data_IF_541463294912
#
_entry.id   IF_541463294912
#
_cell.length_a   1.000
_cell.length_b   1.000
_cell.length_c   1.000
_cell.angle_alpha   90.00
_cell.angle_beta   90.00
_cell.angle_gamma   90.00
#
_symmetry.space_group_name_H-M   'P 1'
#
loop_
_entity.id
_entity.type
_entity.pdbx_description
1 polymer ?
#
# COMPACT_ATOMS: atom_id res chain seq x y z
N UNK A 1 -6.86 -5.78 -17.54
CA UNK A 1 -6.99 -4.87 -18.71
C UNK A 1 -7.49 -3.38 -17.92
N UNK A 2 -7.09 -2.35 -17.86
CA UNK A 2 -7.66 -1.24 -17.43
C UNK A 2 -9.31 -1.34 -17.53
N UNK A 3 -9.65 -0.27 -17.15
CA UNK A 3 -11.13 0.24 -17.13
C UNK A 3 -10.99 0.95 -18.55
N UNK A 4 -12.19 0.68 -19.66
CA UNK A 4 -11.68 1.72 -20.57
C UNK A 4 -12.23 2.89 -20.63
N UNK A 5 -13.23 2.78 -19.59
CA UNK A 5 -13.75 4.78 -18.70
C UNK A 5 -12.70 5.04 -18.09
N UNK A 6 -11.96 4.50 -17.39
CA UNK A 6 -10.58 5.46 -16.57
C UNK A 6 -9.94 5.71 -17.65
N UNK A 7 -9.37 5.27 -18.72
CA UNK A 7 -8.49 5.45 -19.56
C UNK A 7 -9.08 6.25 -20.70
N UNK A 8 -10.49 6.40 -21.00
CA UNK A 8 -10.93 7.65 -21.52
C UNK A 8 -10.94 8.72 -20.81
N UNK A 9 -11.41 8.79 -19.55
CA UNK A 9 -11.69 10.02 -18.53
C UNK A 9 -10.02 10.48 -18.34
N UNK A 10 -8.63 9.87 -18.12
CA UNK A 10 -7.42 9.90 -18.11
C UNK A 10 -6.85 10.85 -19.15
N UNK A 11 -6.84 10.08 -20.40
CA UNK A 11 -6.68 10.28 -22.01
C UNK A 11 -7.14 11.36 -22.51
N UNK A 12 -8.53 11.75 -22.71
CA UNK A 12 -8.68 12.11 -23.33
C UNK A 12 -10.06 13.29 -22.65
N UNK A 13 -10.72 13.44 -21.47
CA UNK A 13 -11.35 14.04 -21.01
C UNK A 13 -11.10 14.98 -20.24
N UNK A 14 -9.81 14.40 -19.14
CA UNK A 14 -9.10 15.60 -18.91
C UNK A 14 -8.08 16.50 -19.02
N UNK A 15 -7.54 16.02 -20.38
CA UNK A 15 -7.16 16.74 -21.07
C UNK A 15 -7.62 17.91 -21.95
N UNK A 16 -8.86 17.48 -22.29
CA UNK A 16 -9.47 18.44 -23.01
C UNK A 16 -10.31 19.24 -21.62
N UNK A 17 -10.83 18.95 -20.70
CA UNK A 17 -11.32 19.60 -19.61
C UNK A 17 -9.92 20.86 -19.31
N UNK A 18 -8.86 20.46 -19.10
CA UNK A 18 -7.73 21.46 -18.64
C UNK A 18 -7.41 21.89 -19.68
N UNK A 19 -7.59 21.71 -21.74
CA UNK A 19 -7.50 22.75 -22.48
C UNK A 19 -8.34 23.70 -22.42
N UNK A 20 -9.93 23.46 -22.13
CA UNK A 20 -10.64 24.20 -22.23
C UNK A 20 -10.74 25.24 -20.98
N UNK A 21 -9.98 24.94 -19.94
CA UNK A 21 -10.12 25.44 -18.92
C UNK A 21 -8.93 26.77 -19.47
N UNK A 22 -7.88 26.53 -20.06
CA UNK A 22 -6.90 27.21 -20.46
C UNK A 22 -7.54 28.26 -21.50
N UNK A 23 -7.80 27.76 -22.54
CA UNK A 23 -8.08 28.78 -23.31
C UNK A 23 -8.99 29.86 -23.18
N UNK A 24 -10.25 29.31 -21.59
CA UNK A 24 -10.73 30.32 -21.31
C UNK A 24 -10.39 31.39 -20.48
N UNK A 25 -9.26 31.29 -19.72
CA UNK A 25 -8.25 31.73 -19.07
C UNK A 25 -7.19 32.59 -19.56
N UNK A 26 -7.21 32.35 -21.09
CA UNK A 26 -6.54 33.85 -21.85
C UNK A 26 -6.93 34.76 -22.27
N UNK A 27 -6.39 35.80 -21.44
CA UNK A 27 -7.56 37.42 -21.68
C UNK A 27 -7.55 37.80 -23.22
N UNK A 28 -8.45 37.54 -23.71
CA UNK A 28 -9.33 38.40 -24.64
C UNK A 28 -8.86 39.82 -24.22
N UNK A 29 -8.48 40.26 -25.65
CA UNK A 29 -8.62 41.76 -25.41
C UNK A 29 -9.43 43.11 -25.15
N UNK A 30 -10.60 42.32 -24.78
CA UNK A 30 -12.00 42.66 -24.28
C UNK A 30 -12.21 43.55 -22.98
N UNK A 31 -11.87 44.81 -23.15
CA UNK A 31 -12.14 46.20 -21.78
C UNK A 31 -13.28 45.41 -20.85
N UNK A 32 -13.16 45.74 -19.31
CA UNK A 32 -13.61 45.85 -17.92
C UNK A 32 -14.78 45.29 -18.02
N UNK A 33 -14.19 44.18 -17.44
CA UNK A 33 -14.71 43.09 -16.16
C UNK A 33 -14.25 42.25 -15.61
N UNK A 34 -13.46 42.56 -14.44
CA UNK A 34 -12.54 42.05 -14.10
C UNK A 34 -13.20 40.84 -12.40
N UNK A 35 -14.07 40.26 -13.02
CA UNK A 35 -14.91 39.13 -12.03
C UNK A 35 -15.45 37.84 -11.92
N UNK A 36 -13.90 36.85 -12.72
CA UNK A 36 -14.29 35.62 -13.12
C UNK A 36 -13.22 34.38 -13.14
N UNK A 37 -12.18 34.58 -12.57
CA UNK A 37 -10.78 33.77 -12.92
C UNK A 37 -10.64 33.00 -11.49
N UNK A 38 -11.77 32.92 -10.51
CA UNK A 38 -11.78 32.18 -9.47
C UNK A 38 -12.20 31.04 -8.69
N UNK A 39 -13.05 30.84 -10.01
CA UNK A 39 -14.16 30.08 -10.36
C UNK A 39 -13.45 28.24 -10.72
N UNK A 40 -12.60 28.68 -12.29
CA UNK A 40 -11.45 27.86 -13.12
C UNK A 40 -10.38 26.92 -11.91
N UNK A 41 -10.11 27.80 -10.97
CA UNK A 41 -8.82 26.78 -10.45
C UNK A 41 -9.75 26.36 -9.28
N UNK A 42 -10.67 26.56 -8.54
CA UNK A 42 -11.76 25.66 -7.48
C UNK A 42 -12.20 24.21 -8.58
N UNK A 43 -12.56 24.33 -9.64
CA UNK A 43 -12.93 23.69 -10.39
C UNK A 43 -12.12 22.46 -11.05
N UNK A 44 -10.89 22.87 -11.06
CA UNK A 44 -9.65 21.99 -11.65
C UNK A 44 -9.40 21.53 -10.13
N UNK A 45 -9.31 21.95 -8.96
CA UNK A 45 -8.85 21.08 -8.08
C UNK A 45 -10.32 20.30 -7.09
N UNK A 46 -11.18 20.63 -7.55
CA UNK A 46 -12.31 19.79 -7.09
C UNK A 46 -12.18 18.74 -8.25
N UNK A 47 -11.86 18.41 -9.39
CA UNK A 47 -11.94 17.37 -9.99
C UNK A 47 -10.92 16.53 -9.86
N UNK A 48 -9.76 16.86 -9.39
CA UNK A 48 -8.20 16.51 -8.91
C UNK A 48 -8.97 15.39 -7.60
N UNK A 49 -9.67 16.46 -6.67
CA UNK A 49 -9.96 15.89 -5.21
C UNK A 49 -11.22 14.47 -5.78
N UNK A 50 -11.38 14.51 -6.79
CA UNK A 50 -12.61 13.57 -7.12
C UNK A 50 -12.07 11.85 -7.43
N UNK A 51 -11.02 12.65 -8.44
CA UNK A 51 -10.22 11.22 -9.33
C UNK A 51 -9.15 10.92 -8.27
N UNK A 52 -9.03 11.34 -7.01
CA UNK A 52 -7.86 10.97 -5.73
C UNK A 52 -9.08 9.88 -5.27
N UNK A 53 -10.25 10.91 -4.42
CA UNK A 53 -11.05 9.71 -3.56
C UNK A 53 -11.89 8.83 -4.04
N UNK A 54 -12.23 9.15 -5.38
CA UNK A 54 -12.89 8.23 -5.67
C UNK A 54 -12.47 7.08 -6.85
N UNK A 55 -11.51 6.93 -6.67
CA UNK A 55 -10.66 6.19 -7.84
C UNK A 55 -9.34 5.75 -7.35
N UNK A 56 -8.11 6.46 -7.27
CA UNK A 56 -6.67 6.22 -6.69
C UNK A 56 -7.14 5.87 -5.39
N UNK A 57 -7.37 6.52 -4.56
CA UNK A 57 -7.43 5.66 -2.90
C UNK A 57 -8.40 4.42 -2.86
N UNK A 58 -9.43 4.22 -3.36
CA UNK A 58 -10.06 3.07 -3.48
C UNK A 58 -9.43 1.49 -4.15
N UNK A 59 -9.11 2.17 -5.17
CA UNK A 59 -7.55 1.16 -5.89
C UNK A 59 -6.64 0.81 -4.71
N UNK A 60 -6.34 1.92 -4.22
CA UNK A 60 -5.01 1.08 -3.19
C UNK A 60 -5.15 0.52 -2.03
N UNK A 61 -6.51 0.99 -1.77
CA UNK A 61 -6.79 0.14 -0.24
C UNK A 61 -7.31 -1.33 -0.69
N UNK A 62 -7.70 -1.15 -1.60
CA UNK A 62 -8.32 -2.59 -2.00
C UNK A 62 -6.73 -3.67 -2.52
N UNK A 63 -5.58 -3.37 -2.68
CA UNK A 63 -4.97 -3.71 -2.51
C UNK A 63 -4.84 -5.18 -1.92
N UNK A 64 -4.67 -4.60 -0.27
CA UNK A 64 -4.77 -5.49 1.19
C UNK A 64 -5.62 -6.41 0.69
N UNK A 65 -7.32 -6.34 1.02
CA UNK A 65 -8.07 -7.47 0.90
C UNK A 65 -8.29 -8.21 -0.20
N UNK A 66 -7.53 -7.61 -1.44
CA UNK A 66 -7.37 -8.83 -2.82
C UNK A 66 -6.19 -9.60 -2.09
N UNK A 67 -4.93 -9.03 -1.60
CA UNK A 67 -4.20 -9.94 -1.13
C UNK A 67 -5.01 -11.50 -0.57
N UNK A 68 -5.71 -10.72 0.73
CA UNK A 68 -6.11 -11.70 1.27
C UNK A 68 -6.44 -12.69 0.75
N UNK A 69 -7.70 -12.55 -0.12
CA UNK A 69 -8.67 -12.93 -0.69
C UNK A 69 -8.16 -14.13 -1.80
N UNK A 70 -7.23 -13.40 -2.02
CA UNK A 70 -6.34 -14.80 -3.58
C UNK A 70 -5.71 -15.29 -2.45
N UNK A 71 -4.97 -15.58 -1.40
CA UNK A 71 -4.81 -16.43 -0.45
C UNK A 71 -5.33 -17.33 0.52
N UNK A 72 -6.76 -16.76 0.42
CA UNK A 72 -7.87 -17.32 0.98
C UNK A 72 -8.14 -18.49 0.16
N UNK A 73 -8.56 -18.17 -1.03
CA UNK A 73 -8.98 -19.09 -1.95
C UNK A 73 -8.25 -20.50 -2.35
N UNK A 74 -6.97 -20.07 -2.27
CA UNK A 74 -5.82 -21.01 -2.10
C UNK A 74 -5.74 -22.32 -1.05
N UNK A 75 -6.18 -21.41 -0.14
CA UNK A 75 -6.11 -21.81 1.34
C UNK A 75 -7.46 -23.48 1.15
N UNK A 76 -8.90 -22.82 1.10
CA UNK A 76 -9.88 -23.58 0.99
C UNK A 76 -9.86 -24.78 -0.74
N UNK A 77 -9.29 -24.45 -1.63
CA UNK A 77 -8.93 -25.30 -2.67
C UNK A 77 -7.93 -26.46 -2.24
N UNK A 78 -7.10 -26.19 -1.29
CA UNK A 78 -6.34 -27.38 -0.59
C UNK A 78 -6.73 -28.18 0.10
N UNK A 79 -7.49 -27.14 0.77
CA UNK A 79 -8.37 -28.36 1.82
C UNK A 79 -9.59 -28.89 1.33
N UNK A 80 -10.13 -28.72 0.37
CA UNK A 80 -11.14 -29.17 -0.48
C UNK A 80 -10.26 -30.84 -1.19
N UNK A 81 -9.25 -30.31 -1.80
CA UNK A 81 -8.43 -31.66 -1.79
C UNK A 81 -8.07 -32.66 -1.03
N UNK A 82 -8.02 -32.33 0.32
CA UNK A 82 -7.41 -33.56 1.74
C UNK A 82 -8.39 -34.80 1.53
N UNK A 83 -10.06 -33.80 2.15
CA UNK A 83 -11.06 -34.26 2.20
C UNK A 83 -11.35 -35.48 1.49
N UNK A 84 -11.00 -35.04 0.07
CA UNK A 84 -11.58 -36.42 -0.87
C UNK A 84 -10.79 -37.18 -0.97
N UNK A 85 -9.45 -37.47 -0.27
CA UNK A 85 -8.70 -38.61 -0.20
C UNK A 85 -8.68 -39.20 0.98
N UNK A 86 -9.13 -38.88 2.20
CA UNK A 86 -10.09 -40.02 2.78
C UNK A 86 -10.93 -40.97 3.03
N UNK A 87 -12.27 -40.75 2.29
CA UNK A 87 -13.18 -41.87 1.96
C UNK A 87 -12.93 -42.46 1.01
N UNK A 88 -12.64 -43.57 1.26
CA UNK A 88 -12.16 -44.86 0.40
C UNK A 88 -13.04 -45.06 -0.76
N UNK A 89 -12.10 -45.70 -1.64
CA UNK A 89 -13.15 -46.48 -3.37
C UNK A 89 -13.86 -46.69 -3.20
N UNK A 90 -14.77 -45.69 -4.00
CA UNK A 90 -15.90 -45.95 -4.56
C UNK A 90 -15.23 -45.11 -6.15
N UNK A 91 -15.20 -46.26 -6.57
CA UNK A 91 -15.10 -46.16 -8.31
C UNK A 91 -16.31 -45.52 -9.03
N UNK A 92 -16.48 -43.85 -8.71
CA UNK A 92 -17.30 -42.93 -9.71
C UNK A 92 -16.42 -41.78 -10.25
N UNK A 93 -16.48 -41.76 -11.82
CA UNK A 93 -15.91 -41.22 -12.44
C UNK A 93 -16.42 -39.49 -12.11
N UNK A 94 -16.23 -38.91 -10.60
CA UNK A 94 -16.63 -37.63 -11.00
C UNK A 94 -16.16 -36.45 -11.24
N UNK A 95 -16.54 -35.51 -12.74
CA UNK A 95 -16.19 -34.57 -13.39
C UNK A 95 -15.17 -33.99 -12.49
N UNK A 96 -13.60 -34.19 -12.93
CA UNK A 96 -12.84 -33.10 -13.06
C UNK A 96 -12.82 -31.81 -12.79
N UNK A 97 -13.86 -31.16 -12.03
CA UNK A 97 -13.88 -29.30 -11.93
C UNK A 97 -12.47 -28.60 -11.43
N UNK A 98 -11.71 -28.58 -12.56
CA UNK A 98 -10.33 -27.28 -12.63
C UNK A 98 -10.45 -26.56 -11.42
N UNK A 99 -9.83 -26.47 -10.83
CA UNK A 99 -9.39 -25.43 -10.19
C UNK A 99 -10.14 -23.94 -10.89
N UNK A 100 -10.81 -23.25 -10.15
CA UNK A 100 -10.66 -21.82 -11.28
C UNK A 100 -9.05 -20.92 -11.30
N UNK A 101 -8.89 -20.61 -12.35
CA UNK A 101 -8.09 -19.83 -12.63
C UNK A 101 -8.65 -18.55 -12.16
N UNK A 102 -8.08 -18.09 -10.95
CA UNK A 102 -8.43 -16.61 -10.44
C UNK A 102 -7.06 -16.04 -11.68
N UNK A 103 -7.70 -15.02 -12.12
CA UNK A 103 -6.95 -13.66 -12.61
C UNK A 103 -5.86 -13.57 -11.60
N UNK A 104 -4.59 -12.87 -11.72
CA UNK A 104 -3.84 -12.18 -10.51
C UNK A 104 -4.47 -10.21 -10.94
N UNK A 105 -5.60 -10.12 -10.07
CA UNK A 105 -6.03 -8.38 -10.41
C UNK A 105 -5.08 -7.42 -9.75
N UNK A 106 -4.03 -8.15 -9.06
CA UNK A 106 -2.84 -7.17 -8.29
C UNK A 106 -2.33 -6.36 -9.14
N UNK A 107 -1.74 -6.75 -10.39
CA UNK A 107 -0.53 -6.53 -11.17
C UNK A 107 -1.70 -5.66 -12.10
N UNK A 108 -2.81 -5.96 -12.25
CA UNK A 108 -4.20 -4.63 -12.84
C UNK A 108 -4.25 -3.74 -12.52
N UNK A 109 -4.04 -3.95 -10.97
CA UNK A 109 -4.69 -2.48 -10.23
C UNK A 109 -3.17 -1.99 -10.49
N UNK A 110 -2.18 -1.87 -10.31
CA UNK A 110 -0.68 -1.60 -10.07
C UNK A 110 -0.39 -1.02 -11.28
N UNK A 111 -1.11 -2.09 -12.63
CA UNK A 111 -0.66 -0.86 -13.93
C UNK A 111 -1.64 0.23 -14.26
N UNK A 112 -2.95 -0.14 -13.81
CA UNK A 112 -3.90 1.08 -13.32
C UNK A 112 -3.32 2.36 -13.40
N UNK A 113 -2.71 1.98 -11.69
CA UNK A 113 -2.26 2.98 -11.22
C UNK A 113 -1.09 3.82 -11.73
N UNK A 114 -0.35 2.87 -12.17
CA UNK A 114 0.82 3.04 -13.22
C UNK A 114 0.58 4.18 -14.47
N UNK A 115 -0.32 3.30 -15.52
CA UNK A 115 -0.86 3.74 -16.51
C UNK A 115 -1.36 5.63 -15.84
N UNK A 116 -2.69 5.70 -15.22
CA UNK A 116 -2.96 6.61 -14.82
C UNK A 116 -2.04 7.73 -14.40
N UNK A 117 -1.31 7.52 -13.62
CA UNK A 117 -0.39 8.76 -13.03
C UNK A 117 0.61 8.94 -13.90
N UNK A 118 1.04 8.18 -15.21
CA UNK A 118 2.20 8.51 -16.18
C UNK A 118 1.07 9.07 -17.33
N UNK A 119 -0.47 9.24 -17.80
CA UNK A 119 -1.04 10.04 -18.17
C UNK A 119 -1.32 11.40 -17.75
N UNK A 120 -1.36 11.68 -16.22
CA UNK A 120 -1.74 13.03 -15.91
C UNK A 120 0.22 13.30 -15.79
N UNK A 121 1.33 12.58 -15.87
CA UNK A 121 2.73 13.61 -16.12
C UNK A 121 2.48 13.86 -17.57
N UNK A 122 1.53 13.69 -18.61
CA UNK A 122 1.46 13.49 -20.02
C UNK A 122 0.52 15.17 -20.72
N UNK A 123 -0.01 15.41 -19.02
CA UNK A 123 -1.22 16.40 -19.37
C UNK A 123 0.27 17.81 -19.89
N UNK A 124 -0.16 18.66 -20.69
CA UNK A 124 0.16 20.13 -21.29
C UNK A 124 0.83 20.46 -19.43
N UNK A 125 2.17 21.00 -20.13
CA UNK A 125 2.26 22.24 -18.46
C UNK A 125 2.03 23.67 -19.43
N UNK A 126 1.01 24.18 -18.97
CA UNK A 126 0.39 25.43 -19.42
C UNK A 126 1.07 26.31 -18.92
N UNK A 127 2.03 27.78 -19.38
CA UNK A 127 2.34 28.73 -19.14
C UNK A 127 1.43 29.54 -18.76
N UNK A 128 1.33 29.61 -16.93
CA UNK A 128 0.24 30.73 -16.39
C UNK A 128 -0.60 29.97 -15.69
N UNK A 129 -0.74 28.82 -15.44
CA UNK A 129 -1.41 28.06 -14.46
C UNK A 129 -0.20 27.98 -13.76
N UNK A 130 0.12 28.77 -12.68
CA UNK A 130 1.43 28.87 -11.68
C UNK A 130 2.42 27.66 -11.55
N UNK A 131 3.54 27.48 -11.69
CA UNK A 131 3.96 26.45 -11.68
C UNK A 131 4.28 25.39 -10.27
N UNK A 132 3.02 25.76 -9.86
CA UNK A 132 3.42 25.43 -8.35
C UNK A 132 3.14 24.34 -8.16
N UNK A 133 2.69 23.37 -8.33
CA UNK A 133 2.83 22.11 -8.59
C UNK A 133 1.51 21.36 -10.05
N UNK A 134 2.57 20.79 -10.86
CA UNK A 134 1.60 19.62 -11.41
C UNK A 134 0.25 18.80 -10.96
N UNK A 135 -0.48 19.10 -11.22
CA UNK A 135 -1.75 18.22 -10.84
C UNK A 135 -1.29 16.95 -10.47
N UNK A 136 -0.59 16.38 -11.29
CA UNK A 136 -0.06 15.11 -11.10
C UNK A 136 0.91 14.93 -9.69
N UNK A 137 1.86 16.05 -9.38
CA UNK A 137 2.98 16.45 -8.33
C UNK A 137 1.87 16.00 -7.31
N UNK A 138 0.78 16.90 -7.04
CA UNK A 138 -0.61 17.11 -6.03
C UNK A 138 -1.06 15.28 -5.47
N UNK A 139 -1.56 14.67 -6.80
CA UNK A 139 -1.92 13.92 -6.72
C UNK A 139 -1.02 12.67 -6.15
N UNK A 140 0.12 12.70 -6.65
CA UNK A 140 1.37 11.69 -6.30
C UNK A 140 2.01 11.40 -4.29
N UNK A 141 1.68 13.07 -4.41
CA UNK A 141 2.22 13.09 -2.71
C UNK A 141 1.53 12.42 -1.73
N UNK A 142 -0.78 12.98 -2.06
CA UNK A 142 -1.02 13.02 -1.29
C UNK A 142 -1.27 10.87 -1.53
N UNK A 143 -1.37 10.47 -2.59
CA UNK A 143 -1.45 8.89 -2.86
C UNK A 143 -0.06 8.20 -2.12
N UNK A 144 1.27 8.95 -2.22
CA UNK A 144 2.38 8.74 -1.48
C UNK A 144 2.03 8.73 -0.16
N UNK A 145 1.20 9.31 0.65
CA UNK A 145 0.85 9.53 2.18
C UNK A 145 -0.35 8.72 2.49
N UNK A 146 -0.59 8.18 1.87
CA UNK A 146 -2.26 7.26 1.64
C UNK A 146 -1.36 5.78 1.97
N UNK A 147 -0.76 5.63 0.79
CA UNK A 147 0.34 4.47 0.50
C UNK A 147 1.40 4.17 1.75
N UNK A 148 2.18 4.81 2.58
CA UNK A 148 2.22 5.21 3.72
C UNK A 148 1.28 4.67 5.16
N UNK A 149 0.29 5.17 4.84
CA UNK A 149 -0.82 5.02 5.97
C UNK A 149 -1.34 3.67 6.06
N UNK A 150 -1.70 3.06 4.79
CA UNK A 150 -2.18 1.55 4.65
C UNK A 150 -0.46 0.61 4.62
N UNK A 151 0.68 0.92 4.64
CA UNK A 151 2.00 0.23 5.31
C UNK A 151 1.74 0.37 6.32
N UNK A 152 1.64 1.71 7.38
CA UNK A 152 1.41 1.80 8.80
C UNK A 152 0.54 0.49 9.18
N UNK A 153 -1.16 0.80 8.62
CA UNK A 153 -1.49 0.22 8.92
C UNK A 153 -1.82 -1.65 8.97
N UNK A 154 -1.14 -2.30 7.80
CA UNK A 154 -0.53 -3.21 7.64
C UNK A 154 0.65 -3.96 8.17
N UNK A 155 1.07 -3.55 9.10
CA UNK A 155 1.73 -3.89 10.12
C UNK A 155 1.63 -3.13 11.39
N UNK A 156 0.63 -2.79 11.78
CA UNK A 156 -0.02 -2.47 12.81
C UNK A 156 -0.48 -3.78 13.74
N UNK A 157 -0.89 -4.45 12.67
CA UNK A 157 -1.61 -6.09 13.22
C UNK A 157 -2.95 -6.02 13.42
N UNK A 158 -3.50 -7.07 13.53
CA UNK A 158 -4.96 -7.05 13.91
C UNK A 158 -4.87 -6.99 15.89
N UNK A 159 -5.59 -5.74 15.98
CA UNK A 159 -5.59 -5.42 17.28
C UNK A 159 -6.33 -6.73 18.32
N UNK A 160 -5.42 -7.38 19.39
CA UNK A 160 -5.86 -8.54 19.57
C UNK A 160 -7.15 -8.16 20.33
N UNK A 161 -7.98 -9.09 20.09
CA UNK A 161 -9.39 -8.91 21.09
C UNK A 161 -8.96 -9.15 22.10
N UNK A 162 -9.58 -8.45 23.62
CA UNK A 162 -8.98 -8.26 24.52
C UNK A 162 -8.86 -9.59 25.40
N UNK A 163 -7.58 -10.54 26.13
CA UNK A 163 -7.77 -12.03 26.24
C UNK A 163 -8.66 -12.47 27.44
N UNK A 164 -9.21 -13.15 26.46
CA UNK A 164 -10.51 -14.09 27.43
C UNK A 164 -10.07 -14.55 28.41
N UNK A 165 -10.01 -14.13 29.75
CA UNK A 165 -9.46 -14.60 30.38
C UNK A 165 -9.98 -16.84 30.34
N UNK A 166 -8.39 -17.14 30.39
CA UNK A 166 -8.31 -18.55 30.07
C UNK A 166 -8.83 -19.03 31.73
N UNK A 167 -9.92 -20.14 31.68
CA UNK A 167 -10.29 -20.56 33.11
C UNK A 167 -9.22 -21.82 33.26
N UNK A 168 -8.45 -21.41 34.13
CA UNK A 168 -7.21 -21.98 35.21
C UNK A 168 -7.66 -23.52 35.31
N UNK A 169 -7.38 -24.26 34.21
CA UNK A 169 -7.64 -25.89 34.74
C UNK A 169 -6.53 -26.56 35.07
N UNK A 170 -5.60 -26.64 36.56
CA UNK A 170 -4.84 -27.10 36.77
C UNK A 170 -4.99 -29.01 37.01
N UNK A 171 -4.23 -29.43 36.10
CA UNK A 171 -4.14 -30.97 35.76
C UNK A 171 -2.73 -31.48 35.23
N UNK A 172 -1.98 -31.83 35.81
CA UNK A 172 -0.34 -32.54 35.69
C UNK A 172 -1.06 -33.65 34.74
N UNK A 173 -0.71 -33.93 33.76
CA UNK A 173 -0.51 -35.13 33.29
C UNK A 173 0.62 -35.35 32.19
N UNK A 174 1.53 -36.53 32.30
CA UNK A 174 2.54 -36.49 32.31
C UNK A 174 2.39 -36.60 30.27
N UNK A 175 2.26 -35.18 29.78
CA UNK A 175 3.03 -35.46 28.38
C UNK A 175 4.11 -35.90 28.10
N UNK A 176 4.47 -36.82 27.23
CA UNK A 176 5.40 -37.89 26.71
C UNK A 176 6.13 -36.24 26.38
N UNK A 177 7.53 -36.99 25.78
CA UNK A 177 8.84 -35.93 25.44
C UNK A 177 7.94 -35.96 23.73
N UNK A 178 7.39 -36.86 23.01
CA UNK A 178 7.23 -36.86 21.90
C UNK A 178 5.77 -35.93 21.60
N UNK A 179 4.95 -35.75 22.58
CA UNK A 179 3.93 -34.94 22.32
C UNK A 179 4.42 -33.41 22.01
N UNK A 180 5.24 -33.26 23.54
CA UNK A 180 6.66 -31.90 23.44
C UNK A 180 7.10 -31.42 22.18
N UNK A 181 7.75 -32.62 21.86
CA UNK A 181 8.69 -32.16 20.63
C UNK A 181 7.36 -32.01 19.10
N UNK A 182 6.26 -32.86 19.14
CA UNK A 182 5.25 -32.40 18.18
C UNK A 182 4.70 -31.16 18.48
N UNK A 183 4.42 -30.63 19.67
CA UNK A 183 3.38 -29.39 19.63
C UNK A 183 4.75 -28.36 19.78
N UNK A 184 6.47 -28.40 19.98
CA UNK A 184 7.76 -27.54 19.28
C UNK A 184 7.26 -27.58 17.94
N UNK A 185 7.14 -28.27 17.38
CA UNK A 185 7.16 -28.38 16.02
C UNK A 185 6.14 -27.70 15.41
N UNK A 186 5.44 -27.59 15.86
CA UNK A 186 3.69 -27.49 15.73
C UNK A 186 3.53 -25.61 16.18
N UNK A 187 4.26 -25.39 16.99
CA UNK A 187 4.65 -24.05 17.29
C UNK A 187 6.02 -23.31 16.46
N UNK A 188 6.89 -24.20 16.28
CA UNK A 188 8.03 -23.82 14.95
C UNK A 188 7.26 -23.23 14.05
N UNK A 189 6.33 -23.92 13.32
CA UNK A 189 6.20 -24.16 12.19
C UNK A 189 4.93 -22.94 11.68
N UNK A 190 4.44 -22.70 12.60
CA UNK A 190 3.05 -21.64 12.84
C UNK A 190 1.86 -22.48 12.53
N UNK A 191 0.64 -21.71 12.54
CA UNK A 191 -0.32 -22.45 11.94
C UNK A 191 -0.66 -22.06 10.60
N UNK A 192 -0.63 -23.30 9.81
CA UNK A 192 -0.95 -22.92 7.96
C UNK A 192 -1.50 -21.93 7.92
N UNK A 193 -2.84 -21.27 8.40
CA UNK A 193 -2.95 -20.31 9.09
C UNK A 193 -2.39 -18.62 8.54
N UNK A 194 -1.35 -19.02 9.54
CA UNK A 194 -0.55 -17.61 9.50
C UNK A 194 0.40 -17.16 9.06
N UNK A 195 0.68 -18.61 8.14
CA UNK A 195 2.07 -18.65 7.18
C UNK A 195 1.24 -17.95 5.92
N UNK A 196 0.27 -18.14 5.46
CA UNK A 196 -0.47 -18.26 4.67
C UNK A 196 -1.26 -16.51 4.51
N UNK A 197 -1.43 -16.13 5.82
CA UNK A 197 -1.80 -14.22 6.24
C UNK A 197 -0.48 -13.70 6.15
N UNK A 198 1.02 -13.92 6.78
CA UNK A 198 2.17 -13.51 6.56
C UNK A 198 2.41 -13.55 5.21
N UNK A 199 1.98 -14.54 3.98
CA UNK A 199 2.18 -14.09 2.88
C UNK A 199 1.36 -13.08 1.76
N UNK A 200 0.47 -13.14 2.32
CA UNK A 200 -0.86 -12.38 2.20
C UNK A 200 -0.51 -10.54 2.37
N UNK A 201 0.17 -10.38 3.48
CA UNK A 201 1.08 -9.14 4.19
C UNK A 201 2.58 -8.97 3.39
N UNK A 202 3.00 -10.10 3.07
CA UNK A 202 4.37 -9.90 2.24
C UNK A 202 3.72 -9.31 1.00
N UNK A 203 2.87 -9.51 0.47
CA UNK A 203 2.47 -9.43 -0.92
C UNK A 203 1.90 -7.96 -1.02
N UNK A 204 1.19 -8.15 0.15
CA UNK A 204 0.33 -6.59 -0.28
C UNK A 204 1.62 -5.17 0.10
N UNK A 205 2.60 -5.66 1.06
CA UNK A 205 3.43 -4.75 1.28
C UNK A 205 3.92 -4.67 0.08
N UNK A 206 4.09 -5.65 -0.57
CA UNK A 206 5.11 -5.68 -1.89
C UNK A 206 4.38 -4.65 -3.25
N UNK A 207 3.44 -4.29 -3.04
CA UNK A 207 1.94 -3.83 -3.80
C UNK A 207 1.88 -2.43 -3.37
N UNK A 208 1.89 -1.94 -2.14
CA UNK A 208 2.45 -1.22 -1.44
C UNK A 208 3.36 -0.16 -1.60
N UNK A 209 4.83 -0.56 -1.40
CA UNK A 209 6.08 -0.18 -1.76
C UNK A 209 6.00 -0.19 -3.25
N UNK A 210 5.41 -0.68 -4.29
CA UNK A 210 5.62 -0.72 -5.43
C UNK A 210 4.55 0.87 -5.68
N UNK A 211 3.86 0.97 -5.27
CA UNK A 211 3.02 1.79 -5.68
C UNK A 211 3.82 3.65 -4.89
N UNK A 212 4.11 3.56 -3.38
CA UNK A 212 5.12 4.31 -3.10
C UNK A 212 6.07 4.72 -3.98
N UNK A 213 6.68 4.09 -5.10
CA UNK A 213 7.86 3.99 -5.64
C UNK A 213 7.17 4.83 -7.21
N UNK A 214 6.09 4.73 -7.47
CA UNK A 214 5.25 5.24 -8.52
C UNK A 214 4.92 6.47 -8.16
N UNK A 215 4.93 7.05 -6.84
CA UNK A 215 4.62 8.16 -6.29
C UNK A 215 6.05 9.14 -5.98
N UNK A 216 7.21 8.58 -6.38
CA UNK A 216 8.25 9.51 -6.11
C UNK A 216 8.58 10.06 -7.43
N UNK A 217 9.09 11.66 -7.07
CA UNK A 217 8.91 12.16 -8.87
C UNK A 217 10.43 11.24 -9.52
N UNK A 218 10.57 10.77 -10.15
CA UNK A 218 11.74 10.71 -11.27
C UNK A 218 12.29 12.00 -11.60
N UNK A 219 13.40 12.20 -10.77
CA UNK A 219 14.27 13.27 -11.06
C UNK A 219 14.72 12.97 -12.81
N UNK A 220 13.94 13.70 -13.43
CA UNK A 220 14.15 14.19 -14.79
C UNK A 220 15.62 15.35 -14.82
N UNK A 221 16.64 15.19 -14.94
CA UNK A 221 17.91 15.91 -14.67
C UNK A 221 17.44 17.25 -15.10
N UNK A 222 17.65 18.13 -14.44
CA UNK A 222 17.16 19.56 -15.22
C UNK A 222 16.25 20.51 -15.40
N UNK A 223 15.28 21.08 -14.79
CA UNK A 223 14.44 22.29 -14.64
C UNK A 223 14.50 23.13 -13.18
N UNK A 224 15.61 23.90 -13.62
CA UNK A 224 15.62 25.17 -12.87
C UNK A 224 14.40 26.51 -12.99
N UNK A 225 13.60 26.34 -13.13
CA UNK A 225 12.55 27.22 -13.25
C UNK A 225 11.23 27.16 -12.46
N UNK A 226 11.49 27.87 -11.11
CA UNK A 226 10.15 27.95 -10.44
C UNK A 226 10.59 29.29 -9.91
N UNK A 227 9.17 30.22 -9.52
CA UNK A 227 8.85 31.31 -8.72
C UNK A 227 8.74 30.49 -7.25
N UNK A 228 8.40 31.97 -6.59
CA UNK A 228 8.87 31.75 -5.26
C UNK A 228 7.14 31.97 -4.51
N UNK A 229 6.10 31.90 -4.92
CA UNK A 229 4.72 32.11 -3.97
C UNK A 229 4.32 30.41 -3.88
N UNK A 230 4.46 29.54 -4.58
CA UNK A 230 3.72 28.67 -3.98
C UNK A 230 4.06 27.65 -4.11
N UNK A 231 6.11 27.18 -3.90
CA UNK A 231 6.75 26.62 -3.21
C UNK A 231 6.26 26.16 -1.86
N UNK A 232 5.71 26.83 -1.14
CA UNK A 232 5.34 26.56 0.56
C UNK A 232 4.60 25.72 0.48
N UNK A 233 3.64 25.19 0.06
CA UNK A 233 2.27 24.12 -0.20
C UNK A 233 3.15 22.66 -0.19
N UNK A 234 3.70 22.72 -1.93
CA UNK A 234 4.18 21.59 -1.81
C UNK A 234 5.43 21.56 -0.88
N UNK A 235 6.24 22.20 -0.44
CA UNK A 235 7.62 21.89 0.53
C UNK A 235 6.75 21.36 1.55
N UNK A 236 5.75 21.80 2.31
CA UNK A 236 5.22 21.42 3.62
C UNK A 236 4.71 19.54 3.15
N UNK A 237 3.76 19.64 2.57
CA UNK A 237 3.51 18.04 1.79
C UNK A 237 4.21 17.18 1.38
N UNK A 238 5.60 17.61 0.98
CA UNK A 238 6.84 17.19 1.28
C UNK A 238 7.63 16.73 2.14
N UNK A 239 7.68 17.75 3.48
CA UNK A 239 8.01 17.46 4.28
C UNK A 239 7.52 16.27 5.06
N UNK A 240 5.69 16.65 5.06
CA UNK A 240 4.90 15.68 5.79
C UNK A 240 5.47 14.21 5.13
N UNK A 241 5.36 14.33 4.03
CA UNK A 241 5.81 12.88 2.92
C UNK A 241 7.30 12.44 3.86
N UNK A 242 8.35 13.02 4.01
CA UNK A 242 9.72 12.79 4.15
C UNK A 242 9.57 12.43 5.62
N UNK A 243 8.71 12.88 6.61
CA UNK A 243 9.16 13.00 7.86
C UNK A 243 8.07 11.59 7.90
N UNK A 244 6.77 11.22 7.44
CA UNK A 244 6.40 9.70 7.52
C UNK A 244 7.08 8.38 7.04
N UNK A 245 7.72 8.91 5.70
CA UNK A 245 9.11 8.28 5.35
C UNK A 245 9.82 7.50 6.28
N UNK A 246 10.35 8.59 6.93
CA UNK A 246 10.84 8.56 8.52
C UNK A 246 10.97 7.42 9.63
N UNK A 247 9.36 8.00 9.87
CA UNK A 247 8.76 7.39 10.54
C UNK A 247 8.64 6.12 10.61
N UNK A 248 8.64 5.40 9.29
CA UNK A 248 8.20 4.16 8.43
C UNK A 248 9.06 3.55 9.09
N UNK A 249 10.71 4.21 8.71
CA UNK A 249 11.94 3.65 8.43
C UNK A 249 11.99 3.31 9.87
N UNK A 250 12.25 4.43 10.67
CA UNK A 250 12.01 4.14 12.52
C UNK A 250 11.65 3.12 13.09
N UNK A 251 10.26 2.72 12.49
CA UNK A 251 9.66 1.57 12.90
C UNK A 251 9.90 0.32 11.98
N UNK A 252 10.34 -0.14 11.19
CA UNK A 252 10.67 -0.40 10.75
C UNK A 252 12.64 -1.39 11.14
N UNK A 253 13.56 -0.72 11.32
CA UNK A 253 14.16 -0.80 11.87
C UNK A 253 14.64 -0.99 13.37
N UNK A 254 13.41 -0.72 14.03
CA UNK A 254 12.97 -1.23 15.66
C UNK A 254 12.63 -2.53 16.15
N UNK A 255 12.09 -2.44 14.73
CA UNK A 255 11.39 -4.06 14.93
C UNK A 255 12.49 -5.60 14.48
N UNK A 256 13.59 -4.72 13.80
CA UNK A 256 15.08 -5.44 13.73
C UNK A 256 15.80 -5.66 14.69
N UNK A 257 15.73 -4.70 15.93
CA UNK A 257 16.65 -4.92 16.67
C UNK A 257 16.46 -5.35 18.06
N UNK A 258 15.05 -5.46 18.36
CA UNK A 258 14.18 -6.32 19.62
C UNK A 258 14.17 -7.78 19.26
N UNK A 259 14.45 -7.86 18.18
CA UNK A 259 15.16 -9.52 18.13
C UNK A 259 16.35 -10.14 18.03
N UNK A 260 17.05 -9.12 18.40
CA UNK A 260 18.41 -9.93 18.65
C UNK A 260 18.59 -10.21 19.83
N UNK A 261 18.13 -9.29 21.07
CA UNK A 261 18.55 -9.05 22.44
C UNK A 261 18.02 -10.03 23.15
N UNK A 262 17.04 -11.33 22.37
CA UNK A 262 16.17 -11.92 23.53
C UNK A 262 16.61 -13.68 23.56
N UNK A 263 17.99 -13.63 22.91
CA UNK A 263 18.97 -15.03 22.71
C UNK A 263 20.07 -14.98 23.46
N UNK A 264 20.43 -14.18 24.62
CA UNK A 264 21.82 -14.13 25.10
C UNK A 264 21.81 -13.52 26.66
N UNK A 265 20.46 -13.88 27.45
CA UNK A 265 20.89 -14.25 29.06
C UNK A 265 20.05 -15.30 29.61
N UNK A 266 21.04 -15.95 30.41
CA UNK A 266 20.61 -16.70 31.00
C UNK A 266 19.79 -16.28 32.12
N UNK A 267 18.78 -16.65 33.07
CA UNK A 267 18.03 -16.63 34.21
C UNK A 267 18.28 -16.10 35.00
N UNK A 268 17.08 -15.03 34.75
CA UNK A 268 16.16 -14.10 35.98
C UNK A 268 15.07 -13.81 35.52
N UNK A 269 13.94 -13.83 36.77
CA UNK A 269 12.85 -13.97 36.68
C UNK A 269 11.97 -12.85 36.46
N UNK A 270 10.81 -13.28 35.89
CA UNK A 270 9.56 -12.38 36.34
C UNK A 270 9.50 -11.01 35.44
N UNK A 271 8.89 -10.80 34.17
CA UNK A 271 8.22 -9.75 33.73
C UNK A 271 6.77 -10.08 32.53
N UNK A 272 6.42 -10.91 33.17
CA UNK A 272 5.38 -11.30 32.34
C UNK A 272 4.42 -10.54 32.31
N UNK A 273 4.16 -9.01 31.34
CA UNK A 273 2.81 -8.62 30.80
C UNK A 273 3.53 -7.70 29.57
N UNK A 274 3.97 -7.60 28.60
CA UNK A 274 4.21 -6.76 27.88
C UNK A 274 4.45 -7.88 26.30
N UNK A 275 4.08 -8.91 26.01
CA UNK A 275 4.48 -9.76 24.74
C UNK A 275 3.68 -8.33 23.83
N UNK A 276 4.20 -7.71 23.13
CA UNK A 276 4.11 -6.67 21.89
C UNK A 276 4.35 -7.90 20.83
N UNK A 277 3.71 -8.38 20.66
CA UNK A 277 2.93 -9.41 19.44
C UNK A 277 2.76 -8.74 17.99
N UNK A 278 3.80 -7.56 17.88
CA UNK A 278 4.08 -6.73 16.45
C UNK A 278 4.42 -7.77 15.76
N UNK A 279 3.45 -8.12 14.26
CA UNK A 279 4.17 -8.60 13.03
C UNK A 279 5.47 -8.34 13.35
N UNK A 280 6.97 -9.65 13.70
CA UNK A 280 8.22 -9.47 12.82
C UNK A 280 8.39 -8.92 11.53
N UNK A 281 8.50 -8.00 10.91
CA UNK A 281 8.85 -7.53 9.50
C UNK A 281 9.70 -8.22 9.37
N UNK A 282 9.36 -9.30 8.17
CA UNK A 282 10.28 -10.13 7.20
C UNK A 282 11.54 -9.55 6.69
N UNK A 283 12.87 -9.81 7.17
CA UNK A 283 13.62 -9.33 6.50
C UNK A 283 13.75 -9.48 4.89
N UNK A 284 13.47 -9.63 3.89
CA UNK A 284 13.03 -9.35 3.01
C UNK A 284 12.00 -8.38 2.37
N UNK A 285 10.53 -8.32 3.42
CA UNK A 285 9.98 -7.12 3.30
C UNK A 285 10.72 -5.51 4.08
N UNK A 286 11.21 -5.93 5.16
CA UNK A 286 12.29 -4.85 5.60
C UNK A 286 13.21 -4.17 4.33
N UNK A 287 14.16 -5.25 3.97
CA UNK A 287 14.99 -4.69 2.92
C UNK A 287 14.53 -3.97 2.31
N UNK A 288 13.42 -4.36 1.27
CA UNK A 288 12.81 -4.12 -0.15
C UNK A 288 11.38 -2.72 0.80
N UNK A 289 11.21 -2.73 1.46
CA UNK A 289 10.88 -1.15 2.71
C UNK A 289 11.63 -0.03 2.40
N UNK A 290 12.69 -0.35 3.18
CA UNK A 290 13.79 0.61 2.85
C UNK A 290 14.44 0.98 1.78
N UNK A 291 14.57 -0.26 1.04
CA UNK A 291 15.03 0.27 -0.10
C UNK A 291 14.08 1.67 -0.77
N UNK A 292 12.96 1.33 -1.02
CA UNK A 292 11.91 2.06 -1.71
C UNK A 292 11.69 3.56 -0.42
N UNK A 293 11.99 3.15 0.62
CA UNK A 293 12.00 4.62 1.48
C UNK A 293 13.18 5.40 1.42
N UNK A 294 14.78 4.90 0.83
CA UNK A 294 15.51 5.54 0.38
C UNK A 294 15.37 6.43 -0.59
N UNK A 295 14.95 5.24 -1.65
CA UNK A 295 14.56 6.36 -3.25
C UNK A 295 13.72 7.21 -2.91
N UNK A 296 12.47 7.33 -2.05
CA UNK A 296 11.90 7.86 -1.71
C UNK A 296 12.38 9.94 -1.04
N UNK A 297 13.22 9.50 -0.02
CA UNK A 297 13.82 10.38 0.22
C UNK A 297 15.23 10.83 -0.82
N UNK A 298 15.57 10.10 -1.59
CA UNK A 298 16.61 10.59 -2.60
C UNK A 298 16.03 11.46 -3.12
N UNK A 299 14.33 10.84 -4.13
CA UNK A 299 13.56 12.38 -4.67
C UNK A 299 12.92 13.15 -4.40
N UNK A 300 12.99 12.53 -2.78
CA UNK A 300 12.61 14.02 -2.14
C UNK A 300 13.70 14.82 -1.50
N UNK A 301 15.10 14.97 -1.52
CA UNK A 301 15.78 15.95 -0.82
C UNK A 301 16.28 16.76 -2.06
N UNK A 302 16.20 18.13 -1.21
CA UNK A 302 16.83 19.73 -2.39
C UNK A 302 18.01 18.83 -3.06
N UNK A 303 17.87 19.80 -4.34
CA UNK A 303 19.23 19.43 -4.81
C UNK A 303 19.48 20.72 -4.67
#
# INVERSE_FOLDING_TARGET
MASPLLMYVLRTALPSLVRTIHENSRPKRQRLHPRSDYDTHTDINKTTNYLLEYVFLPLLRSLTPVCDIRFAALLEAKNAKIKDKGKGKQSGKTPSVAPPKLADTRTDILALLGASLAALDALPSYPGLCAESSIATGIRVRLGLETIRELEALYAGPSRPPAQPQPHSSQPATVTESEKRAKRLEKLAGTRQERIRALAVKDAAWYLASTLNLCVPQSAAGDNIAGAMGKESSDLLREALVDRVGKLVRSVIHVACDGVEERTTSDTAQSENGKANGYTVDPVCQSMLLAVCERALSGFAPA
#
